data_IF_876989188466
#
_entry.id   IF_876989188466
#
_cell.length_a   1.000
_cell.length_b   1.000
_cell.length_c   1.000
_cell.angle_alpha   90.00
_cell.angle_beta   90.00
_cell.angle_gamma   90.00
#
_symmetry.space_group_name_H-M   'P 1'
#
loop_
_entity.id
_entity.type
_entity.pdbx_description
1 polymer ?
#
# COMPACT_ATOMS: atom_id res chain seq x y z
N UNK A 1 -8.33 -6.52 34.49
CA UNK A 1 -7.70 -7.45 33.17
C UNK A 1 -8.50 -7.65 32.18
N UNK A 2 -10.03 -7.34 32.62
CA UNK A 2 -10.97 -7.88 32.12
C UNK A 2 -11.10 -7.20 30.84
N UNK A 3 -10.81 -5.59 30.55
CA UNK A 3 -11.65 -4.01 30.06
C UNK A 3 -10.15 -4.20 28.64
N UNK A 4 -9.35 -5.21 28.52
CA UNK A 4 -8.27 -5.37 27.86
C UNK A 4 -8.67 -6.09 26.37
N UNK A 5 -9.17 -6.98 26.46
CA UNK A 5 -9.89 -8.10 25.64
C UNK A 5 -11.62 -7.76 25.40
N UNK A 6 -12.06 -6.70 26.51
CA UNK A 6 -13.08 -6.45 25.76
C UNK A 6 -13.20 -5.55 24.96
N UNK A 7 -12.11 -4.25 25.08
CA UNK A 7 -12.09 -3.80 23.85
C UNK A 7 -11.19 -4.28 22.40
N UNK A 8 -11.11 -5.30 22.96
CA UNK A 8 -10.82 -6.33 21.79
C UNK A 8 -12.01 -7.04 21.08
N UNK A 9 -13.24 -6.68 21.56
CA UNK A 9 -14.36 -7.19 20.98
C UNK A 9 -14.60 -7.32 19.86
N UNK A 10 -14.69 -8.28 18.93
CA UNK A 10 -15.15 -8.19 17.51
C UNK A 10 -16.52 -7.97 17.58
N UNK A 11 -17.02 -7.95 18.31
CA UNK A 11 -18.83 -7.70 18.13
C UNK A 11 -19.37 -6.53 17.99
N UNK A 12 -18.06 -5.39 17.72
CA UNK A 12 -18.53 -3.66 17.54
C UNK A 12 -18.18 -3.74 15.63
N UNK A 13 -18.94 -3.12 14.91
CA UNK A 13 -18.88 -3.40 13.64
C UNK A 13 -17.77 -1.98 13.86
N UNK A 14 -17.90 -0.77 14.47
CA UNK A 14 -16.80 0.21 14.56
C UNK A 14 -15.56 -0.46 14.88
N UNK A 15 -15.26 -1.28 15.72
CA UNK A 15 -13.80 -1.99 15.75
C UNK A 15 -13.24 -2.62 14.74
N UNK A 16 -14.42 -3.21 14.26
CA UNK A 16 -13.92 -4.61 12.74
C UNK A 16 -13.82 -3.52 11.63
N UNK A 17 -14.36 -2.34 11.47
CA UNK A 17 -13.43 -1.49 10.53
C UNK A 17 -12.26 -1.02 10.80
N UNK A 18 -11.93 -0.59 12.34
CA UNK A 18 -10.89 0.03 12.53
C UNK A 18 -9.85 -1.46 12.06
N UNK A 19 -9.95 -2.19 12.32
CA UNK A 19 -8.77 -3.46 12.11
C UNK A 19 -8.38 -3.69 10.90
N UNK A 20 -10.16 -3.74 9.83
CA UNK A 20 -9.53 -3.50 8.58
C UNK A 20 -8.88 -2.54 7.71
N UNK A 21 -9.14 -1.29 8.40
CA UNK A 21 -8.49 -0.11 8.22
C UNK A 21 -6.60 -0.52 8.57
N UNK A 22 -6.40 -0.92 9.32
CA UNK A 22 -5.04 -1.40 10.00
C UNK A 22 -4.76 -2.44 9.08
N UNK A 23 -5.58 -3.19 9.19
CA UNK A 23 -4.95 -4.53 8.33
C UNK A 23 -4.41 -4.33 7.23
N UNK A 24 -5.31 -3.23 6.01
CA UNK A 24 -4.75 -2.66 4.74
C UNK A 24 -3.56 -2.37 4.83
N UNK A 25 -3.58 -0.73 5.51
CA UNK A 25 -2.43 -0.21 5.98
C UNK A 25 -1.23 -1.10 5.80
N UNK A 26 -1.09 -2.01 6.99
CA UNK A 26 0.06 -3.31 7.38
C UNK A 26 0.29 -4.10 6.00
N UNK A 27 -0.53 -4.31 5.15
CA UNK A 27 -0.42 -5.33 3.79
C UNK A 27 0.08 -4.55 3.12
N UNK A 28 -0.30 -3.13 2.73
CA UNK A 28 0.51 -2.22 2.07
C UNK A 28 2.02 -1.62 2.55
N UNK A 29 2.50 -1.29 3.62
CA UNK A 29 3.56 -1.05 4.13
C UNK A 29 4.46 -2.33 3.97
N UNK A 30 3.81 -3.31 3.89
CA UNK A 30 4.79 -4.94 4.02
C UNK A 30 4.88 -4.85 2.36
N UNK A 31 4.20 -4.68 1.69
CA UNK A 31 4.66 -4.66 0.14
C UNK A 31 5.54 -3.61 -0.49
N UNK A 32 5.21 -2.40 0.51
CA UNK A 32 5.95 -1.52 -0.44
C UNK A 32 7.22 -0.80 0.72
N UNK A 33 7.26 -1.66 1.79
CA UNK A 33 8.46 -1.11 2.72
C UNK A 33 7.97 0.35 2.99
N UNK A 34 6.80 1.38 3.10
CA UNK A 34 6.67 1.86 3.51
C UNK A 34 5.44 2.63 4.27
N UNK A 35 6.04 2.35 5.62
CA UNK A 35 4.70 2.59 7.07
C UNK A 35 3.73 3.32 6.82
N UNK A 36 4.70 4.80 6.69
CA UNK A 36 3.64 5.88 6.66
C UNK A 36 2.88 6.02 4.98
N UNK A 37 3.35 5.67 4.48
CA UNK A 37 2.77 5.51 2.94
C UNK A 37 1.51 4.55 3.01
N UNK A 38 1.48 3.30 3.82
CA UNK A 38 0.43 2.17 4.05
C UNK A 38 -1.04 2.89 4.76
N UNK A 39 -0.59 3.86 5.73
CA UNK A 39 -1.32 3.99 6.89
C UNK A 39 -2.10 5.64 5.77
N UNK A 40 -1.48 6.37 4.95
CA UNK A 40 -2.17 7.34 4.27
C UNK A 40 -2.99 6.66 3.03
N UNK A 41 -2.79 5.68 2.37
CA UNK A 41 -3.25 4.60 1.96
C UNK A 41 -4.71 4.57 2.66
N UNK A 42 -4.48 3.57 4.05
CA UNK A 42 -5.87 3.64 4.50
C UNK A 42 -6.77 4.75 4.41
N UNK A 43 -5.92 5.58 4.94
CA UNK A 43 -7.10 7.00 5.00
C UNK A 43 -7.20 7.38 4.21
N UNK A 44 -6.96 7.81 2.98
CA UNK A 44 -7.61 8.03 1.62
C UNK A 44 -8.83 6.72 0.94
N UNK A 45 -8.51 5.54 0.98
CA UNK A 45 -9.00 4.54 0.48
C UNK A 45 -9.92 4.03 0.73
N UNK A 46 -9.34 3.57 2.63
CA UNK A 46 -10.16 2.40 3.25
C UNK A 46 -10.98 2.73 4.24
N UNK A 47 -11.08 4.24 4.72
CA UNK A 47 -11.67 4.45 6.13
C UNK A 47 -12.25 5.92 5.94
N UNK A 48 -13.65 6.36 5.72
CA UNK A 48 -14.51 7.30 5.86
C UNK A 48 -14.55 7.97 6.98
N UNK A 49 -14.10 7.78 8.24
CA UNK A 49 -13.77 8.66 9.83
C UNK A 49 -12.51 7.89 10.27
N UNK A 50 -12.03 8.88 10.69
CA UNK A 50 -10.26 8.74 11.18
C UNK A 50 -10.36 8.91 12.57
N UNK A 51 -10.19 8.54 13.44
CA UNK A 51 -9.51 8.82 15.18
C UNK A 51 -7.65 8.88 14.96
N UNK A 52 -7.81 9.88 15.75
CA UNK A 52 -5.88 10.11 16.10
C UNK A 52 -5.42 8.82 16.65
N UNK A 53 -6.08 8.34 17.48
CA UNK A 53 -5.68 6.85 18.11
C UNK A 53 -5.55 5.84 17.17
N UNK A 54 -6.27 5.88 16.37
CA UNK A 54 -6.47 4.80 15.20
C UNK A 54 -5.28 4.96 14.17
N UNK A 55 -4.12 6.43 14.25
CA UNK A 55 -3.33 6.71 13.31
C UNK A 55 -2.27 6.03 14.04
N UNK A 56 -2.18 5.80 15.58
CA UNK A 56 -0.92 5.24 15.98
C UNK A 56 -0.89 3.82 15.96
N UNK A 57 -2.20 3.11 16.21
CA UNK A 57 -2.08 1.76 15.67
C UNK A 57 -1.70 0.99 14.74
N UNK A 58 -2.50 2.12 13.37
CA UNK A 58 -2.45 1.84 12.48
C UNK A 58 -1.04 2.06 11.60
N UNK A 59 -0.37 2.50 12.08
CA UNK A 59 1.20 2.78 11.94
C UNK A 59 1.98 1.91 13.50
N UNK A 60 1.95 1.71 14.25
CA UNK A 60 2.67 0.52 14.94
C UNK A 60 2.05 -0.75 14.25
N UNK A 61 0.88 -1.03 13.68
CA UNK A 61 0.78 -2.34 13.01
C UNK A 61 1.44 -2.39 11.63
N UNK A 62 1.24 -1.37 10.74
CA UNK A 62 2.13 -1.06 9.46
C UNK A 62 3.55 -1.80 9.84
N UNK A 63 4.19 -0.38 10.67
CA UNK A 63 5.96 0.05 11.17
C UNK A 63 6.09 -1.95 11.41
N UNK A 64 5.80 -2.51 11.70
CA UNK A 64 5.67 -4.30 12.57
C UNK A 64 5.26 -5.02 11.16
N UNK A 65 4.60 -5.13 10.38
CA UNK A 65 4.83 -5.79 9.28
C UNK A 65 5.74 -5.30 8.03
N UNK A 66 5.84 -4.25 7.71
CA UNK A 66 7.13 -4.21 7.07
C UNK A 66 8.77 -4.00 7.80
N UNK A 67 9.07 -4.32 8.73
CA UNK A 67 9.90 -5.01 9.88
C UNK A 67 9.98 -6.39 9.53
N UNK A 68 8.74 -7.20 10.15
CA UNK A 68 8.81 -8.67 9.39
C UNK A 68 8.91 -8.77 8.09
N UNK A 69 8.73 -8.47 6.66
CA UNK A 69 9.29 -8.72 5.47
C UNK A 69 10.52 -8.72 5.63
N UNK A 70 11.12 -7.38 5.80
CA UNK A 70 12.73 -6.90 6.02
C UNK A 70 13.49 -7.79 6.86
N UNK A 71 13.13 -8.38 7.96
CA UNK A 71 13.87 -9.56 8.55
C UNK A 71 13.47 -10.57 8.03
N UNK A 72 12.93 -11.27 7.46
CA UNK A 72 12.67 -12.73 7.08
C UNK A 72 13.45 -11.79 5.41
N UNK A 73 13.31 -11.39 4.50
CA UNK A 73 14.33 -11.17 3.29
C UNK A 73 15.58 -10.90 3.98
N UNK A 74 16.07 -10.34 5.50
CA UNK A 74 17.81 -10.42 5.81
C UNK A 74 17.92 -11.78 6.25
N UNK A 75 17.18 -12.55 6.78
CA UNK A 75 17.18 -13.84 7.09
C UNK A 75 17.52 -15.09 5.95
N UNK A 76 16.20 -14.57 5.01
CA UNK A 76 16.97 -15.59 3.83
C UNK A 76 18.19 -15.35 2.92
N UNK A 77 18.45 -14.36 2.58
CA UNK A 77 19.31 -13.80 2.20
C UNK A 77 20.44 -14.28 3.20
N UNK A 78 20.83 -14.55 4.61
CA UNK A 78 21.94 -14.93 4.88
C UNK A 78 21.46 -16.53 4.73
N UNK A 79 20.90 -17.38 4.79
CA UNK A 79 20.84 -18.27 4.34
C UNK A 79 21.08 -18.98 3.49
N UNK A 80 20.19 -18.10 2.00
CA UNK A 80 20.53 -18.74 0.48
C UNK A 80 21.86 -18.02 -0.13
N UNK A 81 22.10 -17.43 0.25
CA UNK A 81 23.51 -16.85 -0.54
C UNK A 81 23.05 -15.83 -1.53
N UNK A 82 22.17 -15.71 -2.07
CA UNK A 82 21.38 -15.27 -3.20
C UNK A 82 21.53 -13.63 -3.41
N UNK A 83 22.09 -12.77 -3.81
CA UNK A 83 22.06 -11.21 -4.22
C UNK A 83 20.90 -11.41 -4.96
N UNK A 84 20.13 -10.47 -4.29
CA UNK A 84 18.60 -9.87 -4.34
C UNK A 84 17.28 -11.28 -5.18
N UNK A 85 16.69 -11.02 -3.58
CA UNK A 85 14.68 -11.00 -4.06
C UNK A 85 14.38 -9.74 -3.33
N UNK A 86 14.80 -8.87 -4.24
CA UNK A 86 13.83 -7.24 -3.36
C UNK A 86 12.67 -7.86 -3.94
N UNK A 87 11.13 -7.75 -3.21
CA UNK A 87 9.82 -7.49 -3.73
C UNK A 87 9.20 -6.45 -4.76
N UNK A 88 10.71 -5.00 -4.51
CA UNK A 88 9.96 -4.47 -5.18
C UNK A 88 11.75 -3.61 -5.40
N UNK A 89 12.18 -3.36 -6.27
CA UNK A 89 13.46 -2.99 -6.59
C UNK A 89 13.48 -1.25 -6.29
N UNK A 90 13.24 -0.95 -5.35
CA UNK A 90 13.46 0.63 -4.99
C UNK A 90 15.11 1.12 -5.34
N UNK A 91 15.98 1.93 -5.97
CA UNK A 91 16.70 1.87 -5.94
C UNK A 91 17.79 2.46 -5.07
N UNK A 92 18.71 2.61 -4.44
CA UNK A 92 18.74 3.42 -2.86
C UNK A 92 19.19 4.76 -3.57
N UNK A 93 17.98 5.77 -3.47
CA UNK A 93 17.85 7.15 -3.03
C UNK A 93 19.57 7.66 -2.13
N UNK A 94 19.61 7.00 -1.46
CA UNK A 94 20.71 7.81 -0.64
C UNK A 94 22.44 7.59 -1.66
N UNK A 95 22.43 6.56 -2.36
CA UNK A 95 23.40 6.52 -3.23
C UNK A 95 23.63 8.20 -4.35
N UNK A 96 22.44 8.42 -4.86
CA UNK A 96 22.45 9.46 -5.91
C UNK A 96 22.31 10.29 -4.66
N UNK A 97 21.75 10.74 -3.87
CA UNK A 97 21.97 12.47 -3.04
C UNK A 97 23.20 12.51 -2.72
N UNK A 98 24.39 11.73 -2.49
CA UNK A 98 25.88 12.20 -2.33
C UNK A 98 26.32 12.58 -3.76
N UNK A 99 25.52 13.04 -4.74
CA UNK A 99 25.96 13.64 -6.06
C UNK A 99 25.04 15.04 -6.40
N UNK A 100 25.74 16.03 -5.57
CA UNK A 100 24.82 17.32 -5.69
C UNK A 100 24.09 17.32 -7.27
N UNK A 101 24.29 16.52 -8.43
CA UNK A 101 24.31 16.12 -9.64
C UNK A 101 22.58 16.09 -9.69
N UNK A 102 21.68 15.99 -8.64
CA UNK A 102 20.08 15.36 -8.38
C UNK A 102 19.26 16.32 -8.12
N UNK A 103 19.39 17.65 -7.31
CA UNK A 103 18.71 18.78 -7.35
C UNK A 103 18.20 18.93 -8.73
N UNK A 104 16.83 18.64 -8.34
CA UNK A 104 15.82 19.43 -9.45
C UNK A 104 15.64 20.80 -9.48
N UNK A 105 15.57 21.25 -10.81
CA UNK A 105 15.49 22.54 -11.18
C UNK A 105 13.55 23.05 -11.12
N UNK A 106 13.39 24.01 -10.30
CA UNK A 106 12.23 24.90 -10.15
C UNK A 106 11.33 24.60 -11.77
N UNK A 107 11.95 24.63 -13.14
CA UNK A 107 11.54 24.20 -14.17
C UNK A 107 10.82 23.26 -15.13
N UNK A 108 12.31 22.06 -14.07
CA UNK A 108 11.45 20.38 -14.39
C UNK A 108 9.98 20.31 -13.65
N UNK A 109 9.77 21.00 -12.63
CA UNK A 109 8.15 21.02 -12.36
C UNK A 109 7.06 20.87 -13.15
N UNK A 110 7.48 21.93 -14.03
CA UNK A 110 6.46 22.10 -15.14
C UNK A 110 6.47 20.85 -16.05
N UNK A 111 7.39 20.01 -16.26
CA UNK A 111 7.91 18.51 -16.64
C UNK A 111 6.83 17.31 -15.98
N UNK A 112 7.22 17.98 -14.88
CA UNK A 112 6.35 16.44 -13.53
C UNK A 112 4.93 16.98 -14.42
N UNK A 113 4.80 18.24 -13.82
CA UNK A 113 2.70 18.10 -14.31
C UNK A 113 2.28 17.47 -15.64
N UNK A 114 3.29 18.18 -16.56
CA UNK A 114 2.43 17.27 -17.47
C UNK A 114 2.59 15.82 -17.67
N UNK A 115 4.16 15.16 -17.68
CA UNK A 115 3.35 13.65 -16.97
C UNK A 115 2.97 13.60 -16.37
N UNK A 116 2.45 13.76 -15.16
CA UNK A 116 0.78 13.31 -14.39
C UNK A 116 0.00 13.78 -15.09
N UNK A 117 -0.40 14.47 -15.75
CA UNK A 117 -1.50 14.78 -16.96
C UNK A 117 -1.80 14.35 -17.97
N UNK A 118 -0.38 13.08 -18.50
CA UNK A 118 -1.06 12.36 -19.38
C UNK A 118 -0.90 10.82 -18.51
N UNK A 119 -0.32 11.15 -17.83
CA UNK A 119 -0.33 9.55 -16.53
C UNK A 119 -1.85 9.37 -15.94
N UNK A 120 -2.41 10.70 -15.77
CA UNK A 120 -4.14 10.84 -15.37
C UNK A 120 -5.01 9.95 -16.38
N UNK A 121 -4.41 10.70 -17.72
CA UNK A 121 -5.19 10.40 -19.00
C UNK A 121 -4.88 9.03 -19.57
N UNK A 122 -4.14 8.65 -19.39
CA UNK A 122 -4.12 7.25 -19.76
C UNK A 122 -4.41 5.97 -17.90
N UNK A 123 -4.21 6.39 -17.26
CA UNK A 123 -5.28 5.56 -16.25
C UNK A 123 -6.14 5.36 -16.50
N UNK A 124 -7.24 6.79 -16.77
CA UNK A 124 -8.70 6.99 -17.06
C UNK A 124 -9.28 6.18 -18.23
N UNK A 125 -8.33 6.00 -19.54
CA UNK A 125 -8.67 5.22 -20.48
C UNK A 125 -8.39 3.44 -20.52
N UNK A 126 -7.37 3.31 -19.49
CA UNK A 126 -7.01 1.71 -18.83
C UNK A 126 -8.20 1.29 -17.82
N UNK A 127 -8.58 2.30 -17.15
CA UNK A 127 -9.61 2.28 -16.19
C UNK A 127 -11.56 1.87 -17.08
N UNK A 128 -11.08 2.48 -18.17
CA UNK A 128 -12.72 2.89 -18.63
C UNK A 128 -12.16 1.10 -19.71
N UNK A 129 -11.65 1.20 -20.15
CA UNK A 129 -10.98 -0.57 -20.67
C UNK A 129 -11.20 -2.13 -19.75
N UNK A 130 -10.80 -1.70 -18.26
CA UNK A 130 -11.11 -2.68 -17.85
C UNK A 130 -12.29 -2.73 -17.49
N UNK A 131 -13.37 -1.86 -17.28
CA UNK A 131 -15.04 -1.90 -17.10
C UNK A 131 -15.49 -2.48 -17.74
N UNK A 132 -15.17 -1.84 -19.14
CA UNK A 132 -16.19 -2.53 -20.33
C UNK A 132 -15.59 -3.92 -20.66
N UNK A 133 -14.31 -4.37 -20.24
CA UNK A 133 -13.94 -5.78 -20.17
C UNK A 133 -14.24 -6.92 -19.05
N UNK A 134 -14.53 -5.97 -18.03
CA UNK A 134 -15.21 -6.99 -17.09
C UNK A 134 -16.75 -6.93 -17.44
N UNK A 135 -17.27 -6.06 -17.73
CA UNK A 135 -18.63 -5.76 -18.37
C UNK A 135 -19.01 -7.25 -19.27
N UNK A 136 -18.23 -7.50 -19.83
CA UNK A 136 -17.95 -8.65 -20.97
C UNK A 136 -18.14 -9.91 -20.57
N UNK A 137 -16.65 -9.83 -19.48
CA UNK A 137 -16.84 -10.75 -19.08
C UNK A 137 -17.63 -11.51 -17.82
N UNK A 138 -18.36 -10.57 -16.94
CA UNK A 138 -19.47 -11.05 -16.49
C UNK A 138 -20.77 -11.50 -17.88
N UNK A 139 -20.98 -10.66 -18.57
CA UNK A 139 -21.90 -11.48 -19.30
C UNK A 139 -21.46 -12.68 -19.94
N UNK A 140 -20.27 -12.73 -20.25
CA UNK A 140 -20.17 -14.47 -20.64
C UNK A 140 -20.28 -15.46 -19.31
N UNK A 141 -19.44 -15.20 -18.71
CA UNK A 141 -19.44 -16.49 -17.39
C UNK A 141 -20.86 -16.37 -16.53
N UNK A 142 -22.01 -15.13 -16.69
CA UNK A 142 -22.99 -15.11 -16.22
C UNK A 142 -24.17 -16.16 -16.28
N UNK A 143 -23.77 -17.01 -17.91
CA UNK A 143 -24.49 -18.30 -18.09
C UNK A 143 -24.36 -19.67 -17.66
N UNK A 144 -22.38 -19.67 -16.55
CA UNK A 144 -22.55 -20.63 -16.17
C UNK A 144 -22.53 -21.11 -14.98
N UNK A 145 -23.52 -20.64 -13.99
CA UNK A 145 -24.06 -21.00 -12.70
C UNK A 145 -24.30 -22.56 -13.01
N UNK A 146 -23.21 -23.17 -12.61
CA UNK A 146 -23.74 -24.97 -12.17
C UNK A 146 -22.47 -25.19 -11.34
N UNK A 147 -21.70 -24.64 -9.90
CA UNK A 147 -21.65 -25.57 -9.18
C UNK A 147 -22.73 -25.19 -7.66
#
# INVERSE_FOLDING_TARGET
>A
MSNFFDAVSFDNDYMRRNFVSMGAAAGVAAAFHAPIGGILFSLEEVSSFWDPTLTLNSFVCASVAAFMVQLWERLYRSYSGHEKIDFIIWGSIEAKLADDDYLYTIWEFVIFCLIGCVCGLLGAAFNHLNMKLTMKRMHFFRGRKGW
#
